data_IF_514803841427
#
_entry.id   IF_514803841427
#
_cell.length_a   1.000
_cell.length_b   1.000
_cell.length_c   1.000
_cell.angle_alpha   90.00
_cell.angle_beta   90.00
_cell.angle_gamma   90.00
#
_symmetry.space_group_name_H-M   'P 1'
#
loop_
_entity.id
_entity.type
_entity.pdbx_description
1 polymer ?
#
# COMPACT_ATOMS: atom_id res chain seq x y z
N UNK A 1 13.21 9.30 0.43
CA UNK A 1 14.35 9.17 -0.54
C UNK A 1 13.55 9.53 -1.74
N UNK A 2 12.88 10.49 -2.55
CA UNK A 2 12.05 10.02 -3.98
C UNK A 2 11.82 12.05 -3.82
N UNK A 3 12.24 12.71 -3.06
CA UNK A 3 12.21 14.51 -3.04
C UNK A 3 12.67 14.92 -4.40
N UNK A 4 12.49 15.62 -5.22
CA UNK A 4 13.17 16.42 -6.16
C UNK A 4 13.50 15.68 -7.32
N UNK A 5 12.94 13.99 -7.78
CA UNK A 5 13.06 13.65 -8.68
C UNK A 5 12.11 13.51 -9.96
N UNK A 6 10.87 14.00 -9.52
CA UNK A 6 9.56 14.53 -10.52
C UNK A 6 8.69 15.43 -9.91
N UNK A 7 8.23 15.91 -10.90
CA UNK A 7 7.21 17.23 -10.37
C UNK A 7 5.97 16.74 -10.19
N UNK A 8 5.38 16.11 -11.12
CA UNK A 8 3.92 15.67 -10.69
C UNK A 8 3.47 13.77 -11.14
N UNK A 9 2.82 13.53 -10.43
CA UNK A 9 2.63 12.21 -10.35
C UNK A 9 1.03 11.63 -10.94
N UNK A 10 1.00 10.64 -11.25
CA UNK A 10 -0.70 10.13 -11.92
C UNK A 10 -0.55 8.91 -10.92
N UNK A 11 -1.86 9.08 -10.57
CA UNK A 11 -2.17 7.23 -9.67
C UNK A 11 -3.00 6.83 -10.72
N UNK A 12 -3.37 6.03 -10.92
CA UNK A 12 -4.15 5.03 -11.56
C UNK A 12 -4.48 3.31 -10.86
N UNK A 13 -6.28 3.63 -10.65
CA UNK A 13 -6.59 2.31 -9.43
C UNK A 13 -5.62 1.54 -8.51
N UNK A 14 -4.66 2.66 -8.10
CA UNK A 14 -4.02 2.05 -6.96
C UNK A 14 -3.48 3.20 -5.82
N UNK A 15 -3.21 2.89 -4.64
CA UNK A 15 -3.01 3.69 -3.55
C UNK A 15 -1.93 2.91 -2.44
N UNK A 16 -1.32 3.59 -1.88
CA UNK A 16 -0.33 3.62 -0.67
C UNK A 16 -1.37 2.93 0.63
N UNK A 17 -2.15 3.39 0.60
CA UNK A 17 -3.29 2.76 1.43
C UNK A 17 -3.97 1.50 0.99
N UNK A 18 -3.87 1.15 0.17
CA UNK A 18 -4.79 0.12 -0.19
C UNK A 18 -3.81 -1.45 0.51
N UNK A 19 -4.53 -2.27 1.34
CA UNK A 19 -4.58 -3.35 2.39
C UNK A 19 -3.37 -4.21 1.59
N UNK A 20 -2.80 -4.74 -0.31
CA UNK A 20 -1.88 -5.11 -1.16
C UNK A 20 -0.81 -4.62 -1.32
N UNK A 21 -0.69 -3.03 -0.90
CA UNK A 21 0.16 -2.25 -1.37
C UNK A 21 1.44 -2.64 -0.23
N UNK A 22 1.31 -2.98 0.91
CA UNK A 22 2.58 -3.36 2.08
C UNK A 22 2.47 -4.60 2.28
N UNK A 23 3.62 -5.58 1.99
CA UNK A 23 3.83 -6.79 2.56
C UNK A 23 3.58 -6.51 3.95
N UNK A 24 2.76 -7.14 4.81
CA UNK A 24 3.20 -7.14 6.46
C UNK A 24 4.00 -7.93 6.77
N UNK A 25 3.54 -9.06 6.42
CA UNK A 25 4.11 -10.90 7.40
C UNK A 25 5.61 -11.20 6.12
N UNK A 26 6.15 -10.31 5.55
CA UNK A 26 7.07 -10.38 4.62
C UNK A 26 8.17 -10.87 5.31
N UNK A 27 8.81 -10.96 6.30
CA UNK A 27 9.92 -11.90 7.30
C UNK A 27 9.24 -13.46 7.26
N UNK A 28 7.60 -13.78 8.15
CA UNK A 28 7.14 -15.16 7.94
C UNK A 28 7.57 -15.43 6.36
N UNK A 29 6.76 -14.71 5.12
CA UNK A 29 6.96 -15.65 3.68
C UNK A 29 8.36 -15.74 3.30
N UNK A 30 9.33 -14.68 4.01
CA UNK A 30 10.74 -14.92 3.37
C UNK A 30 11.26 -16.89 4.39
N UNK A 31 11.13 -16.64 5.35
CA UNK A 31 11.06 -17.47 6.03
C UNK A 31 10.55 -19.33 6.01
N UNK A 32 9.26 -18.99 5.29
CA UNK A 32 8.47 -19.96 4.80
C UNK A 32 8.95 -20.48 3.35
N UNK A 33 9.62 -19.33 2.30
CA UNK A 33 10.25 -19.60 1.19
C UNK A 33 11.29 -20.27 1.27
N UNK A 34 12.16 -19.38 2.21
CA UNK A 34 13.38 -21.00 3.31
C UNK A 34 14.04 -22.29 2.94
N UNK A 35 12.21 -22.24 3.92
CA UNK A 35 12.18 -23.91 4.33
C UNK A 35 11.45 -24.31 3.50
N UNK A 36 10.59 -24.23 2.45
CA UNK A 36 10.30 -24.80 1.17
C UNK A 36 11.54 -25.14 0.37
N UNK A 37 11.95 -24.26 0.25
CA UNK A 37 13.59 -24.61 -0.55
C UNK A 37 14.85 -25.16 -0.46
N UNK A 38 14.76 -25.51 0.80
CA UNK A 38 15.63 -26.34 1.97
C UNK A 38 16.88 -25.17 2.11
N UNK A 39 16.75 -24.09 2.96
CA UNK A 39 17.77 -23.29 3.27
C UNK A 39 17.37 -22.75 4.60
N UNK A 40 18.42 -22.74 5.11
CA UNK A 40 18.57 -22.31 6.96
C UNK A 40 17.47 -21.27 7.04
N UNK A 41 16.89 -21.19 8.10
CA UNK A 41 15.55 -20.24 8.47
C UNK A 41 15.90 -19.70 10.34
N UNK A 42 17.34 -20.07 10.75
CA UNK A 42 17.74 -19.62 11.84
C UNK A 42 18.40 -18.14 11.82
N UNK A 43 19.19 -17.99 10.74
CA UNK A 43 20.26 -16.35 10.61
C UNK A 43 19.80 -16.07 9.36
N UNK A 44 19.28 -14.76 9.49
CA UNK A 44 19.11 -14.39 8.33
C UNK A 44 19.99 -13.88 7.53
N UNK A 45 21.54 -13.84 7.66
CA UNK A 45 22.26 -13.70 6.77
C UNK A 45 22.74 -15.28 5.81
N UNK A 46 22.91 -16.18 6.37
CA UNK A 46 23.13 -17.56 5.94
C UNK A 46 21.84 -17.37 5.61
N UNK A 47 20.80 -17.59 5.68
CA UNK A 47 19.49 -17.85 4.87
C UNK A 47 19.23 -16.85 3.40
N UNK A 48 19.67 -15.67 3.86
CA UNK A 48 19.74 -14.95 2.04
C UNK A 48 20.76 -15.36 1.36
N UNK A 49 21.91 -15.75 1.92
CA UNK A 49 23.45 -16.08 1.19
C UNK A 49 22.82 -17.81 0.47
N UNK A 50 21.53 -18.38 0.98
CA UNK A 50 21.18 -19.68 0.30
C UNK A 50 20.05 -19.15 -0.97
N UNK A 51 19.42 -18.52 -0.18
CA UNK A 51 18.32 -17.93 -1.16
C UNK A 51 18.88 -17.65 -2.69
N UNK A 52 20.28 -17.06 -2.49
CA UNK A 52 20.65 -16.18 -3.69
C UNK A 52 21.27 -17.27 -5.09
N UNK A 53 21.68 -18.30 -3.87
CA UNK A 53 22.36 -20.03 -4.72
C UNK A 53 21.00 -20.54 -5.62
N UNK A 54 19.94 -20.20 -5.18
CA UNK A 54 19.19 -20.70 -5.91
C UNK A 54 18.68 -20.49 -7.28
N UNK A 55 17.92 -20.98 -8.27
CA UNK A 55 17.73 -20.44 -9.38
C UNK A 55 16.38 -19.58 -9.68
N UNK A 56 16.00 -18.81 -10.25
CA UNK A 56 15.06 -17.81 -10.10
C UNK A 56 13.30 -18.86 -10.45
N UNK A 57 13.84 -20.20 -11.59
CA UNK A 57 12.73 -21.13 -11.75
C UNK A 57 12.48 -21.99 -10.52
N UNK A 58 13.18 -22.13 -9.37
CA UNK A 58 13.00 -22.83 -7.97
C UNK A 58 12.32 -21.73 -6.91
N UNK A 59 12.68 -20.34 -7.11
CA UNK A 59 12.24 -19.65 -6.47
C UNK A 59 10.78 -19.37 -7.20
N UNK A 60 10.42 -18.92 -7.99
CA UNK A 60 9.16 -18.61 -9.07
C UNK A 60 8.21 -19.98 -9.02
N UNK A 61 8.56 -21.18 -8.69
CA UNK A 61 7.89 -21.91 -8.34
C UNK A 61 7.10 -22.78 -6.85
N UNK A 62 7.49 -21.68 -6.05
CA UNK A 62 6.80 -21.90 -4.49
C UNK A 62 5.50 -21.44 -4.68
N UNK A 63 4.93 -21.87 -4.45
CA UNK A 63 3.20 -21.32 -4.06
C UNK A 63 3.02 -21.26 -2.60
N UNK A 64 3.13 -19.59 -2.65
CA UNK A 64 3.17 -19.19 -0.99
C UNK A 64 1.33 -18.65 -0.73
N UNK A 65 0.91 -19.92 0.30
CA UNK A 65 -0.75 -19.00 0.69
C UNK A 65 -0.38 -17.56 1.26
N UNK A 66 -1.07 -16.95 0.31
CA UNK A 66 -1.30 -15.49 1.28
C UNK A 66 -2.54 -15.64 1.02
N UNK A 67 -3.20 -14.49 2.27
CA UNK A 67 -4.59 -14.03 2.49
C UNK A 67 -4.68 -13.68 1.70
N UNK A 68 -6.49 -13.34 1.09
CA UNK A 68 -7.14 -12.88 -0.02
C UNK A 68 -6.87 -11.46 0.66
N UNK A 69 -6.61 -10.27 -0.83
CA UNK A 69 -6.85 -8.52 -0.32
C UNK A 69 -4.93 -8.44 -0.03
N UNK A 70 -4.13 -9.23 0.18
CA UNK A 70 -2.83 -9.08 1.13
C UNK A 70 -1.60 -9.39 0.20
N UNK A 71 -0.48 -9.31 0.59
CA UNK A 71 0.78 -9.46 -0.32
C UNK A 71 1.89 -10.38 0.30
N UNK A 72 2.51 -11.15 -0.05
CA UNK A 72 3.67 -11.68 0.79
C UNK A 72 4.82 -10.86 0.41
N UNK A 73 5.63 -10.66 -0.92
CA UNK A 73 6.19 -10.07 -1.21
C UNK A 73 5.55 -8.32 -1.45
N UNK A 74 6.46 -7.68 -1.13
CA UNK A 74 6.20 -6.39 -1.60
C UNK A 74 7.37 -4.97 -1.00
N UNK A 75 6.56 -3.88 -1.06
CA UNK A 75 6.76 -2.65 -0.57
C UNK A 75 6.86 -2.89 1.43
N UNK A 76 7.86 -3.27 2.18
CA UNK A 76 7.57 -2.87 3.69
C UNK A 76 7.81 -1.83 4.52
N UNK A 77 7.70 -1.33 5.71
CA UNK A 77 7.88 -0.34 6.99
C UNK A 77 9.62 -1.19 6.78
N UNK A 78 10.86 -0.23 6.00
CA UNK A 78 12.06 -0.63 6.49
C UNK A 78 12.60 0.74 7.14
N UNK A 79 11.85 1.55 7.51
CA UNK A 79 12.52 3.01 8.25
C UNK A 79 13.44 3.29 7.85
N UNK A 80 13.78 3.32 6.57
CA UNK A 80 14.55 3.85 5.26
C UNK A 80 13.81 4.76 3.95
N UNK A 81 13.71 3.80 2.96
CA UNK A 81 12.52 3.82 1.85
C UNK A 81 11.45 4.66 1.97
N UNK A 82 10.95 3.37 2.81
CA UNK A 82 9.44 3.56 3.49
C UNK A 82 9.42 3.89 5.13
N UNK A 83 9.47 5.60 5.53
CA UNK A 83 10.06 5.55 6.94
C UNK A 83 9.13 5.17 7.97
N UNK A 84 7.62 5.10 7.72
CA UNK A 84 6.26 4.30 8.71
C UNK A 84 5.40 4.39 7.72
N UNK A 85 4.08 3.92 8.60
CA UNK A 85 2.80 3.79 7.50
C UNK A 85 2.47 4.15 6.68
N UNK A 86 1.79 4.47 5.45
CA UNK A 86 1.72 5.62 4.92
C UNK A 86 0.31 6.47 5.17
N UNK A 87 -0.72 5.43 6.16
CA UNK A 87 -1.67 6.27 6.71
C UNK A 87 -1.32 7.19 7.92
N UNK A 88 0.57 6.89 8.31
CA UNK A 88 0.59 8.18 9.11
C UNK A 88 1.29 9.30 8.56
N UNK A 89 1.77 8.84 7.74
CA UNK A 89 3.17 9.50 6.77
C UNK A 89 1.51 10.85 6.54
N UNK A 90 0.93 10.19 5.53
CA UNK A 90 -0.16 10.84 4.79
C UNK A 90 -0.59 12.04 6.29
N UNK A 91 -1.31 11.36 7.06
CA UNK A 91 -1.68 12.38 8.23
C UNK A 91 -1.35 13.23 9.19
N UNK A 92 0.43 13.12 8.83
CA UNK A 92 1.36 14.19 8.99
C UNK A 92 1.46 15.04 8.12
N UNK A 93 1.23 14.57 6.70
CA UNK A 93 1.55 15.36 6.03
C UNK A 93 0.42 16.72 5.59
N UNK A 94 -0.57 15.92 6.12
CA UNK A 94 -1.77 16.80 5.82
C UNK A 94 -2.13 17.73 7.34
N UNK A 95 -1.55 17.31 8.56
CA UNK A 95 -1.58 18.11 9.83
C UNK A 95 -0.56 19.41 9.89
N UNK A 96 0.68 19.04 8.86
CA UNK A 96 1.71 20.05 8.76
C UNK A 96 0.80 20.81 7.80
N UNK A 97 0.31 20.74 6.52
CA UNK A 97 -0.64 21.56 5.48
C UNK A 97 -1.58 22.28 6.59
N UNK A 98 -2.14 22.53 7.91
CA UNK A 98 -3.23 22.75 8.64
C UNK A 98 -2.72 23.67 9.13
N UNK A 99 -1.48 23.67 10.20
CA UNK A 99 -0.47 24.56 10.90
C UNK A 99 -0.81 25.79 10.60
N UNK A 100 -0.93 26.18 8.93
CA UNK A 100 -0.50 27.71 8.52
C UNK A 100 -1.67 28.07 8.20
N UNK A 101 -3.06 27.96 8.24
CA UNK A 101 -4.27 28.92 8.25
C UNK A 101 -5.01 29.05 9.63
N UNK A 102 -4.83 30.03 10.40
CA UNK A 102 -5.55 30.79 11.13
C UNK A 102 -5.39 32.00 11.00
N UNK A 103 -6.49 32.15 10.01
CA UNK A 103 -7.17 33.65 9.57
C UNK A 103 -8.62 33.13 8.89
N UNK A 104 -9.12 33.05 9.97
CA UNK A 104 -11.06 33.62 9.86
C UNK A 104 -11.82 34.00 8.43
N UNK A 105 -12.69 33.64 7.98
CA UNK A 105 -13.89 34.13 7.13
C UNK A 105 -14.46 32.86 6.54
N UNK A 106 -16.00 33.00 7.31
CA UNK A 106 -17.76 32.77 6.92
C UNK A 106 -17.08 31.42 5.22
N UNK A 107 -17.87 30.22 5.38
CA UNK A 107 -19.02 29.67 5.13
C UNK A 107 -18.74 28.60 3.41
N UNK A 108 -19.56 28.04 3.60
CA UNK A 108 -19.28 26.76 2.85
C UNK A 108 -19.74 26.11 1.72
N UNK A 109 -19.36 26.06 0.67
CA UNK A 109 -19.67 24.91 -0.17
C UNK A 109 -18.48 25.07 -1.10
N UNK A 110 -17.27 23.75 -1.26
CA UNK A 110 -17.30 23.44 -2.19
C UNK A 110 -16.22 22.47 -1.92
N UNK A 111 -16.17 21.15 -2.66
CA UNK A 111 -15.29 20.12 -2.78
C UNK A 111 -13.87 20.09 -2.56
N UNK A 112 -13.53 19.10 -1.50
CA UNK A 112 -12.09 18.92 -1.31
C UNK A 112 -11.04 19.80 -2.22
N UNK A 113 -10.33 20.70 -1.65
CA UNK A 113 -9.55 21.96 -2.20
C UNK A 113 -8.57 21.20 -1.27
N UNK A 114 -7.13 20.48 -1.85
CA UNK A 114 -5.68 20.71 -1.72
C UNK A 114 -5.43 21.80 -1.22
N UNK A 115 -4.76 22.03 0.30
CA UNK A 115 -4.10 23.73 -0.11
C UNK A 115 -3.13 23.74 -1.13
N UNK A 116 -3.37 24.83 -1.99
CA UNK A 116 -1.79 25.17 -2.48
C UNK A 116 -1.08 26.58 -1.47
N UNK A 117 -0.43 26.26 -0.94
CA UNK A 117 0.32 26.86 -0.25
C UNK A 117 1.44 27.50 -0.72
N UNK A 118 1.36 28.49 -1.40
CA UNK A 118 3.03 29.58 -1.80
C UNK A 118 2.96 30.34 -0.67
N UNK A 119 4.10 29.61 -0.05
CA UNK A 119 5.21 30.19 0.95
C UNK A 119 6.61 30.72 0.78
N UNK A 120 6.36 32.43 0.33
CA UNK A 120 7.82 33.07 0.17
C UNK A 120 8.62 33.52 1.26
N UNK A 121 8.54 32.43 2.02
CA UNK A 121 10.21 32.50 2.85
C UNK A 121 10.71 31.18 3.22
N UNK A 122 12.37 31.49 3.11
CA UNK A 122 12.99 30.37 2.52
C UNK A 122 13.41 30.55 4.60
N UNK A 123 12.53 29.35 4.96
CA UNK A 123 12.89 28.31 5.75
C UNK A 123 12.53 26.77 6.17
N UNK A 124 13.36 25.88 5.31
CA UNK A 124 13.39 24.45 5.22
C UNK A 124 12.57 23.92 5.87
N UNK A 125 11.07 23.20 6.13
CA UNK A 125 10.63 21.95 6.27
C UNK A 125 10.10 21.61 4.85
N UNK A 126 11.05 20.42 4.60
CA UNK A 126 10.49 20.01 3.04
C UNK A 126 9.82 18.87 2.90
N UNK A 127 8.15 19.65 3.04
CA UNK A 127 7.02 18.73 2.46
C UNK A 127 7.24 18.83 1.24
N UNK A 128 7.85 17.95 0.20
CA UNK A 128 7.48 18.06 -1.17
C UNK A 128 5.78 17.86 -1.47
N UNK A 129 5.92 18.94 -2.06
CA UNK A 129 4.42 18.85 -2.45
C UNK A 129 4.70 18.80 -4.34
N UNK A 130 3.37 17.57 -4.62
CA UNK A 130 3.48 17.03 -5.81
C UNK A 130 2.22 17.52 -6.44
N UNK A 131 1.85 17.66 -7.51
CA UNK A 131 0.56 17.65 -8.31
C UNK A 131 0.19 16.32 -8.42
N UNK A 132 -0.85 16.25 -7.89
CA UNK A 132 -1.78 14.64 -7.75
C UNK A 132 -2.51 14.44 -8.61
N UNK A 133 -2.51 13.72 -9.62
CA UNK A 133 -3.91 13.45 -10.82
C UNK A 133 -4.33 11.86 -10.39
N UNK A 134 -5.29 11.60 -9.78
CA UNK A 134 -6.13 10.43 -9.12
C UNK A 134 -7.12 10.18 -10.89
N UNK A 135 -6.27 8.78 -11.51
CA UNK A 135 -7.26 7.61 -12.74
C UNK A 135 -7.80 6.76 -12.33
N UNK A 136 -9.01 6.33 -12.21
CA UNK A 136 -9.99 5.10 -12.38
C UNK A 136 -9.72 4.18 -13.82
N UNK A 137 -9.69 3.11 -13.64
CA UNK A 137 -10.27 2.55 -15.23
C UNK A 137 -10.98 1.48 -14.66
N UNK A 138 -11.52 1.07 -15.63
CA UNK A 138 -12.59 -0.18 -15.82
C UNK A 138 -11.96 -1.60 -15.65
N UNK A 139 -11.08 -2.06 -16.11
CA UNK A 139 -9.80 -3.13 -15.93
C UNK A 139 -9.29 -2.99 -15.11
N UNK A 140 -9.00 -3.32 -13.67
CA UNK A 140 -8.32 -3.29 -12.86
C UNK A 140 -8.40 -4.25 -12.00
N UNK A 141 -7.69 -5.30 -11.61
CA UNK A 141 -7.00 -6.97 -11.00
C UNK A 141 -6.92 -8.11 -12.43
N UNK A 142 -6.71 -9.59 -11.70
CA UNK A 142 -6.57 -10.43 -12.32
C UNK A 142 -8.18 -10.85 -11.56
N UNK A 143 -9.03 -11.33 -12.43
CA UNK A 143 -10.42 -11.61 -12.39
C UNK A 143 -10.94 -11.89 -11.22
N UNK A 144 -11.52 -10.78 -10.06
CA UNK A 144 -12.21 -10.80 -8.99
C UNK A 144 -13.47 -11.21 -9.12
N UNK A 145 -14.06 -10.41 -10.28
CA UNK A 145 -15.52 -11.12 -11.00
C UNK A 145 -15.47 -11.42 -12.25
N UNK A 146 -16.22 -12.35 -12.81
CA UNK A 146 -16.45 -12.93 -14.10
C UNK A 146 -17.39 -11.90 -14.93
N UNK A 147 -16.90 -12.61 -15.87
CA UNK A 147 -17.61 -11.18 -17.12
C UNK A 147 -19.56 -11.71 -16.39
N UNK A 148 -19.57 -12.36 -16.08
CA UNK A 148 -21.71 -13.17 -15.94
C UNK A 148 -21.51 -11.86 -14.18
N UNK A 149 -20.75 -11.54 -13.65
CA UNK A 149 -20.96 -11.07 -12.42
C UNK A 149 -20.75 -9.38 -12.65
N UNK A 150 -20.10 -9.13 -13.36
CA UNK A 150 -19.49 -7.64 -14.52
C UNK A 150 -21.31 -7.17 -15.04
N UNK A 151 -21.78 -7.93 -16.07
CA UNK A 151 -22.98 -7.88 -16.56
C UNK A 151 -24.31 -8.04 -15.69
N UNK A 152 -24.50 -8.84 -14.63
CA UNK A 152 -25.74 -9.35 -14.24
C UNK A 152 -25.38 -8.60 -12.61
N UNK A 153 -24.68 -7.97 -11.97
CA UNK A 153 -24.15 -7.96 -10.59
C UNK A 153 -24.05 -9.29 -9.84
N UNK A 154 -23.25 -9.17 -9.00
CA UNK A 154 -22.86 -10.33 -7.62
C UNK A 154 -23.85 -10.56 -6.93
N UNK A 155 -24.45 -11.62 -6.76
CA UNK A 155 -25.38 -12.12 -6.26
C UNK A 155 -25.15 -12.31 -4.65
N UNK A 156 -26.84 -11.70 -3.69
CA UNK A 156 -26.00 -11.61 -2.13
C UNK A 156 -25.05 -12.75 -1.31
N UNK A 157 -25.10 -13.65 -1.90
CA UNK A 157 -24.14 -15.01 -0.87
C UNK A 157 -22.71 -14.80 -1.36
N UNK A 158 -22.70 -14.20 -2.71
CA UNK A 158 -21.53 -13.88 -3.07
C UNK A 158 -20.62 -12.95 -2.60
N UNK A 159 -21.94 -11.77 -2.82
CA UNK A 159 -21.10 -10.00 -1.52
C UNK A 159 -21.17 -10.37 -0.30
N UNK A 160 -22.02 -11.27 0.47
CA UNK A 160 -21.46 -11.06 1.75
C UNK A 160 -20.52 -12.31 2.42
N UNK A 161 -19.82 -12.97 1.14
CA UNK A 161 -18.82 -14.15 1.05
C UNK A 161 -17.62 -13.04 0.77
N UNK A 162 -17.35 -12.32 0.03
CA UNK A 162 -16.10 -11.09 -0.09
C UNK A 162 -16.68 -10.14 0.98
N UNK A 163 -17.22 -9.63 1.36
CA UNK A 163 -17.01 -8.63 2.91
C UNK A 163 -16.79 -9.39 4.02
N UNK A 164 -17.18 -10.65 4.06
CA UNK A 164 -16.61 -11.08 5.23
C UNK A 164 -15.04 -11.78 5.31
N UNK A 165 -15.00 -12.03 3.84
CA UNK A 165 -13.36 -12.46 3.71
C UNK A 165 -12.42 -10.98 4.08
N UNK A 166 -12.61 -10.06 3.48
CA UNK A 166 -12.03 -8.46 3.42
C UNK A 166 -11.92 -7.93 5.13
N UNK A 167 -13.27 -8.56 5.92
CA UNK A 167 -13.42 -7.87 7.03
C UNK A 167 -12.64 -9.13 7.89
N UNK A 168 -12.31 -9.99 7.73
CA UNK A 168 -11.67 -11.07 8.57
C UNK A 168 -10.20 -10.93 7.89
N UNK A 169 -9.87 -10.50 7.07
CA UNK A 169 -8.20 -10.40 7.15
C UNK A 169 -7.72 -8.75 6.70
N UNK A 170 -8.81 -7.63 6.54
CA UNK A 170 -7.87 -6.40 6.90
C UNK A 170 -8.33 -6.00 8.46
N UNK A 171 -9.09 -6.21 9.54
CA UNK A 171 -9.52 -5.58 10.31
C UNK A 171 -9.04 -6.48 11.66
N UNK A 172 -8.42 -6.49 12.24
CA UNK A 172 -7.62 -6.74 13.67
C UNK A 172 -8.53 -6.37 14.61
N UNK A 173 -9.17 -5.11 14.95
CA UNK A 173 -9.85 -4.09 15.85
C UNK A 173 -10.78 -5.09 16.47
N UNK A 174 -11.37 -6.35 16.17
CA UNK A 174 -12.19 -7.18 17.00
C UNK A 174 -11.60 -8.21 17.20
N UNK A 175 -10.47 -8.75 16.94
CA UNK A 175 -9.55 -9.93 17.20
C UNK A 175 -9.02 -9.74 19.15
N UNK A 176 -8.96 -8.68 19.78
CA UNK A 176 -8.42 -8.61 20.78
C UNK A 176 -9.07 -8.71 21.60
#
# INVERSE_FOLDING_TARGET
MASNLFSRVILMSGSALSPWALALDAETYARNLAKVLNCPNFDNVIMVDCLRSKSVDEILRVDLKVPQYLTSFGPIVDGIVVPSEPKVLIKKALEQSSSTSSSSFSSPSSLYSVPTAFDRSGHASSVTSYDLLFGITRVETPFVFSGHEEKHGIDLSRRDRVLRTLVRNLFDYHQQ
#
